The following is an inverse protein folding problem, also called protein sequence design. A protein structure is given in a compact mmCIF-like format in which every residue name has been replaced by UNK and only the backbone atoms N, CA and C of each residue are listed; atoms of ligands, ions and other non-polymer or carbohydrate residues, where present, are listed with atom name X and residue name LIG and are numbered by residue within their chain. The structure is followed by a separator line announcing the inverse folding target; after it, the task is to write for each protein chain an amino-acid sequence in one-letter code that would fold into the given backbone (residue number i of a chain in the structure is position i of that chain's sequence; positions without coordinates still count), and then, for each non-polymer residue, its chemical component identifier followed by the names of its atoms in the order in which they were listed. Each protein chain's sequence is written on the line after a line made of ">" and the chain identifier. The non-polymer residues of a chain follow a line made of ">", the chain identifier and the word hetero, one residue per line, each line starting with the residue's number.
data_IF_748385112965
#
_entry.id   IF_748385112965
#
_cell.length_a   1.000
_cell.length_b   1.000
_cell.length_c   1.000
_cell.angle_alpha   90.00
_cell.angle_beta   90.00
_cell.angle_gamma   90.00
#
_symmetry.space_group_name_H-M   'P 1'
#
loop_
_entity.id
_entity.type
_entity.pdbx_description
1 polymer ?
#
# COMPACT_ATOMS: atom_id res chain seq x y z
N UNK A 1 8.35 -18.93 -23.92
CA UNK A 1 8.49 -17.74 -25.21
C UNK A 1 9.42 -16.84 -24.60
N UNK A 2 10.42 -16.08 -25.00
CA UNK A 2 10.66 -14.78 -24.72
C UNK A 2 9.72 -14.01 -25.09
N UNK A 3 8.78 -13.22 -24.61
CA UNK A 3 8.05 -11.83 -25.27
C UNK A 3 8.33 -11.00 -25.70
N UNK A 4 8.20 -10.30 -26.99
CA UNK A 4 8.87 -9.64 -27.59
C UNK A 4 9.04 -8.11 -27.10
N UNK A 5 10.12 -7.64 -27.51
CA UNK A 5 10.42 -6.51 -26.10
C UNK A 5 10.09 -5.41 -26.56
N UNK A 6 9.30 -5.15 -27.91
CA UNK A 6 9.16 -3.99 -27.87
C UNK A 6 7.40 -4.00 -27.97
N UNK A 7 6.85 -5.09 -28.14
CA UNK A 7 5.48 -5.57 -27.30
C UNK A 7 5.52 -5.13 -25.96
N UNK A 8 6.23 -6.07 -25.10
CA UNK A 8 6.44 -5.59 -23.80
C UNK A 8 6.27 -4.23 -23.01
N UNK A 9 7.49 -3.36 -23.80
CA UNK A 9 7.30 -1.63 -23.49
C UNK A 9 6.19 -1.24 -23.98
N UNK A 10 5.46 -1.74 -25.00
CA UNK A 10 4.18 -0.90 -25.36
C UNK A 10 3.30 -1.13 -24.26
N UNK A 11 3.08 -2.37 -23.93
CA UNK A 11 1.97 -2.91 -22.61
C UNK A 11 2.59 -2.07 -21.87
N UNK A 12 3.47 -2.16 -21.17
CA UNK A 12 4.23 -1.72 -19.80
C UNK A 12 4.01 0.38 -19.44
N UNK A 13 4.17 0.62 -21.63
CA UNK A 13 3.38 1.72 -21.16
C UNK A 13 2.13 2.39 -20.99
N UNK A 14 0.65 1.09 -21.61
CA UNK A 14 -0.14 0.98 -21.17
C UNK A 14 -0.99 0.89 -19.89
N UNK A 15 0.26 0.23 -18.99
CA UNK A 15 -0.19 0.00 -17.85
C UNK A 15 0.50 0.72 -16.76
N UNK A 16 1.68 1.89 -17.69
CA UNK A 16 1.56 3.23 -16.19
C UNK A 16 0.99 4.16 -16.97
N UNK A 17 0.19 4.52 -18.06
CA UNK A 17 -1.45 4.98 -18.56
C UNK A 17 -2.40 4.83 -17.75
N UNK A 18 -2.51 3.48 -17.39
CA UNK A 18 -3.87 3.07 -16.70
C UNK A 18 -3.56 3.52 -15.16
N UNK A 19 -1.99 3.51 -14.51
CA UNK A 19 -2.40 3.74 -13.13
C UNK A 19 -1.99 5.38 -12.92
N UNK A 20 -1.72 5.91 -13.72
CA UNK A 20 -2.10 7.54 -14.12
C UNK A 20 -3.61 7.91 -14.39
N UNK A 21 -4.02 7.62 -14.87
CA UNK A 21 -5.84 7.63 -14.98
C UNK A 21 -6.68 7.34 -13.62
N UNK A 22 -6.18 6.60 -13.36
CA UNK A 22 -6.53 5.73 -11.56
C UNK A 22 -6.07 6.65 -11.29
N UNK A 23 -4.81 7.32 -10.82
CA UNK A 23 -4.59 8.27 -9.97
C UNK A 23 -5.56 9.54 -10.25
N UNK A 24 -5.51 10.01 -11.63
CA UNK A 24 -5.77 11.26 -11.63
C UNK A 24 -7.77 11.35 -11.28
N UNK A 25 -8.04 10.13 -11.87
CA UNK A 25 -9.72 9.45 -10.91
C UNK A 25 -9.76 10.05 -9.80
N UNK A 26 -8.83 9.17 -8.93
CA UNK A 26 -8.95 9.39 -7.13
C UNK A 26 -8.99 10.49 -7.16
N UNK A 27 -7.75 11.57 -7.22
CA UNK A 27 -7.79 12.87 -7.08
C UNK A 27 -8.82 14.03 -7.12
N UNK A 28 -9.75 13.95 -9.01
CA UNK A 28 -10.91 14.31 -9.20
C UNK A 28 -11.97 14.19 -8.66
N UNK A 29 -11.77 12.76 -7.94
CA UNK A 29 -13.20 12.76 -7.46
C UNK A 29 -13.91 13.12 -5.72
N UNK A 30 -11.90 13.36 -5.09
CA UNK A 30 -12.23 13.48 -4.10
C UNK A 30 -12.77 14.08 -3.41
N UNK A 31 -13.53 13.91 -2.59
CA UNK A 31 -14.60 15.06 -1.28
C UNK A 31 -13.89 15.74 -0.58
N UNK A 32 -12.79 15.14 0.14
CA UNK A 32 -12.17 15.74 1.04
C UNK A 32 -10.63 16.95 0.41
N UNK A 33 -10.55 17.89 1.15
CA UNK A 33 -9.37 18.66 0.44
C UNK A 33 -7.76 18.18 0.70
N UNK A 34 -7.99 16.84 1.69
CA UNK A 34 -6.88 15.91 1.87
C UNK A 34 -7.08 15.34 0.59
N UNK A 35 -7.86 14.59 -0.01
CA UNK A 35 -7.62 13.48 -1.31
C UNK A 35 -7.38 14.80 -2.12
N UNK A 36 -8.37 15.55 -2.33
CA UNK A 36 -8.04 16.72 -4.01
C UNK A 36 -7.09 17.48 -3.60
N UNK A 37 -6.83 18.13 -2.89
CA UNK A 37 -5.98 19.22 -2.93
C UNK A 37 -4.80 18.84 -2.87
N UNK A 38 -4.00 17.81 -1.49
CA UNK A 38 -3.15 17.50 -0.69
C UNK A 38 -2.45 16.32 -1.28
N UNK A 39 -3.53 15.58 -2.07
CA UNK A 39 -3.27 14.57 -2.68
C UNK A 39 -2.60 13.46 -1.77
N UNK A 40 -3.12 13.29 -0.41
CA UNK A 40 -2.84 11.94 0.75
C UNK A 40 -3.43 10.97 0.10
N UNK A 41 -3.15 9.88 -0.95
CA UNK A 41 -3.87 8.84 -1.80
C UNK A 41 -2.89 8.34 -2.73
N UNK A 42 -2.92 7.30 -3.12
CA UNK A 42 -2.69 6.74 -4.18
C UNK A 42 -3.29 5.63 -5.00
N UNK A 43 -3.07 4.98 -6.16
CA UNK A 43 -3.54 4.38 -7.01
C UNK A 43 -2.25 3.62 -8.07
N UNK A 44 -2.77 1.87 -7.91
CA UNK A 44 -2.47 1.28 -8.83
C UNK A 44 -2.94 -0.20 -8.74
N UNK A 45 -1.91 -0.78 -9.53
CA UNK A 45 -2.15 -2.69 -9.50
C UNK A 45 -1.30 -3.63 -9.12
N UNK A 46 -1.62 -4.52 -8.62
CA UNK A 46 -0.97 -5.38 -8.44
C UNK A 46 -1.43 -6.78 -9.69
N UNK A 47 -0.17 -7.59 -9.47
CA UNK A 47 -0.61 -8.61 -9.83
C UNK A 47 -2.00 -9.44 -9.33
N UNK A 48 -2.39 -11.19 -9.37
CA UNK A 48 -2.98 -11.66 -9.02
C UNK A 48 -3.08 -11.95 -7.50
N UNK A 49 -1.63 -12.15 -6.88
CA UNK A 49 -1.69 -12.70 -5.42
C UNK A 49 -0.94 -11.38 -4.99
N UNK A 50 -0.80 -9.99 -5.57
CA UNK A 50 -1.16 -8.75 -4.65
C UNK A 50 0.20 -8.27 -4.50
N UNK A 51 1.26 -9.05 -5.36
CA UNK A 51 2.62 -7.99 -5.97
C UNK A 51 2.42 -6.62 -6.73
N UNK A 52 3.02 -5.56 -5.92
CA UNK A 52 2.43 -4.09 -6.39
C UNK A 52 3.20 -4.26 -8.11
N UNK A 53 2.45 -3.83 -9.28
CA UNK A 53 3.27 -3.63 -10.27
C UNK A 53 3.60 -2.23 -10.41
N UNK A 54 2.59 -1.61 -10.37
CA UNK A 54 3.06 0.00 -10.62
C UNK A 54 1.81 0.79 -9.65
N UNK A 55 2.04 2.23 -9.05
CA UNK A 55 1.64 2.33 -8.64
C UNK A 55 1.75 4.34 -9.31
N UNK A 56 0.12 5.04 -9.30
CA UNK A 56 0.17 6.13 -9.84
C UNK A 56 -0.35 7.35 -8.88
N UNK A 57 0.79 8.38 -8.67
CA UNK A 57 0.61 9.73 -7.82
C UNK A 57 0.82 9.17 -6.50
N UNK A 58 0.77 10.74 -5.50
CA UNK A 58 0.47 10.82 -4.55
C UNK A 58 1.69 10.12 -3.27
N UNK A 59 1.03 9.58 -2.69
CA UNK A 59 2.63 9.30 -1.40
C UNK A 59 3.18 7.94 -1.76
N UNK A 60 4.19 7.85 -2.15
CA UNK A 60 4.66 6.86 -2.58
C UNK A 60 4.58 5.02 -1.75
N UNK A 61 5.01 5.38 -0.01
CA UNK A 61 5.48 4.40 0.75
C UNK A 61 4.04 3.79 0.52
N UNK A 62 2.23 4.17 -0.26
CA UNK A 62 1.24 3.61 0.58
C UNK A 62 1.66 2.01 -0.60
N UNK A 63 2.81 1.84 -1.19
CA UNK A 63 3.08 0.85 -2.52
C UNK A 63 2.40 -0.83 -1.42
N UNK A 64 3.49 -0.49 -0.64
CA UNK A 64 3.37 -1.96 0.54
C UNK A 64 2.05 -2.27 1.24
N UNK A 65 1.25 -1.26 1.78
CA UNK A 65 0.40 -1.18 2.03
C UNK A 65 -0.70 -2.53 1.22
N UNK A 66 -0.58 -1.92 -0.27
CA UNK A 66 -1.70 -2.63 -1.07
C UNK A 66 -1.30 -4.28 -0.96
N UNK A 67 0.45 -4.67 -1.30
CA UNK A 67 0.66 -6.38 -0.98
C UNK A 67 -0.01 -6.87 -0.24
N UNK A 68 0.02 -6.43 0.99
CA UNK A 68 -0.65 -6.68 2.75
C UNK A 68 -2.15 -6.91 2.58
N UNK A 69 -2.42 -5.84 2.26
CA UNK A 69 -4.13 -5.62 1.91
C UNK A 69 -4.90 -6.62 1.29
N UNK A 70 -3.86 -6.84 -0.45
CA UNK A 70 -4.55 -8.32 -0.74
C UNK A 70 -3.87 -9.12 -0.68
N UNK A 71 -2.96 -9.33 0.32
CA UNK A 71 -2.94 -10.97 1.07
C UNK A 71 -3.85 -11.05 1.83
N UNK A 72 -4.40 -10.28 2.55
CA UNK A 72 -5.64 -10.26 3.53
C UNK A 72 -6.53 -10.64 3.06
N UNK A 73 -6.80 -10.15 2.15
CA UNK A 73 -8.22 -9.72 1.44
C UNK A 73 -8.34 -11.17 0.71
N UNK A 74 -7.58 -11.80 0.26
CA UNK A 74 -7.37 -13.39 -0.37
C UNK A 74 -7.56 -14.13 0.22
N UNK A 75 -7.16 -14.10 1.36
CA UNK A 75 -7.56 -15.21 2.85
C UNK A 75 -8.34 -14.72 3.63
N UNK A 76 -9.10 -13.39 3.47
CA UNK A 76 -10.65 -13.74 3.86
C UNK A 76 -11.57 -13.88 2.96
N UNK A 77 -11.31 -13.85 1.70
CA UNK A 77 -12.14 -14.16 0.61
C UNK A 77 -11.40 -15.69 -0.26
N UNK A 78 -11.50 -16.44 -0.06
CA UNK A 78 -10.80 -17.87 -0.92
C UNK A 78 -11.50 -18.36 -2.13
N UNK A 79 -11.05 -18.73 -3.26
CA UNK A 79 -11.93 -19.43 -4.20
C UNK A 79 -12.72 -18.52 -4.93
N UNK A 80 -14.07 -18.89 -5.05
CA UNK A 80 -14.81 -18.27 -5.82
C UNK A 80 -15.49 -17.43 -5.17
N UNK A 81 -15.10 -16.56 -4.31
CA UNK A 81 -15.92 -15.93 -3.21
C UNK A 81 -15.82 -14.71 -3.60
N UNK A 82 -14.80 -14.23 -4.69
CA UNK A 82 -15.13 -12.82 -5.35
C UNK A 82 -15.09 -13.08 -6.32
N UNK A 83 -15.80 -11.66 -6.99
CA UNK A 83 -16.96 -11.42 -8.45
C UNK A 83 -16.37 -10.49 -9.25
N UNK A 84 -16.34 -10.57 -10.82
CA UNK A 84 -16.31 -9.45 -11.48
C UNK A 84 -16.90 -7.76 -11.00
N UNK A 85 -16.68 -7.39 -10.82
CA UNK A 85 -17.48 -5.73 -10.13
C UNK A 85 -17.59 -5.79 -8.88
N UNK A 86 -16.95 -6.27 -7.88
CA UNK A 86 -16.96 -6.35 -6.59
C UNK A 86 -15.75 -5.47 -6.29
N UNK A 87 -15.72 -4.92 -5.19
CA UNK A 87 -14.64 -3.53 -4.59
C UNK A 87 -14.75 -3.79 -2.78
N UNK A 88 -13.46 -4.16 -2.43
CA UNK A 88 -13.26 -4.63 -1.24
C UNK A 88 -12.47 -3.38 -0.38
N UNK A 89 -12.59 -3.26 0.84
CA UNK A 89 -11.95 -2.08 1.78
C UNK A 89 -11.77 -2.17 3.07
N UNK A 90 -10.41 -2.24 3.28
CA UNK A 90 -10.16 -2.36 4.40
C UNK A 90 -8.99 -1.29 5.38
N UNK A 91 -8.74 -1.41 6.71
CA UNK A 91 -7.62 -0.10 7.29
C UNK A 91 -7.32 -0.57 7.91
N UNK A 92 -6.96 -1.67 8.45
CA UNK A 92 -6.34 -2.44 9.85
C UNK A 92 -4.74 -2.58 9.95
N UNK A 93 -4.26 -1.83 10.51
CA UNK A 93 -2.90 -2.16 10.36
C UNK A 93 -2.13 -3.09 10.88
N UNK A 94 -2.78 -3.85 11.60
CA UNK A 94 -2.24 -5.51 12.01
C UNK A 94 -2.72 -6.33 10.86
N UNK A 95 -4.07 -6.23 10.92
CA UNK A 95 -4.49 -7.58 9.86
C UNK A 95 -4.04 -7.28 8.00
N UNK A 96 -4.51 -5.52 7.95
CA UNK A 96 -4.19 -5.28 6.33
C UNK A 96 -3.09 -4.51 6.00
N UNK A 97 -1.78 -4.45 7.12
CA UNK A 97 -0.93 -4.12 6.71
C UNK A 97 -0.86 -2.38 6.64
N UNK A 98 -1.93 -1.52 6.78
CA UNK A 98 -2.16 -0.34 7.28
C UNK A 98 -0.92 0.40 7.71
N UNK A 99 -0.78 1.65 6.94
CA UNK A 99 0.28 2.61 8.21
C UNK A 99 -0.52 3.43 9.07
N UNK A 100 -1.99 3.65 9.03
CA UNK A 100 -2.95 3.75 10.55
C UNK A 100 -4.30 3.84 10.05
N UNK A 101 -5.04 3.57 10.60
CA UNK A 101 -6.58 3.16 10.72
C UNK A 101 -7.21 4.72 9.44
N UNK A 102 -6.96 6.00 9.76
CA UNK A 102 -7.22 6.51 8.78
C UNK A 102 -7.36 6.36 7.21
N UNK A 103 -6.12 5.72 6.90
CA UNK A 103 -6.32 5.39 5.53
C UNK A 103 -6.61 3.94 5.30
N UNK A 104 -7.83 4.37 4.36
CA UNK A 104 -8.22 3.16 3.67
C UNK A 104 -8.32 2.66 2.59
N UNK A 105 -7.72 1.20 2.24
CA UNK A 105 -7.22 0.67 1.13
C UNK A 105 -8.74 -0.25 0.22
N UNK A 106 -8.73 0.65 -0.77
CA UNK A 106 -9.93 0.16 -1.48
C UNK A 106 -9.12 -0.91 -2.70
N UNK A 107 -9.73 -2.47 -2.61
CA UNK A 107 -9.33 -3.17 -3.74
C UNK A 107 -10.02 -4.15 -4.86
N UNK A 108 -9.89 -3.97 -5.80
CA UNK A 108 -11.27 -4.78 -6.94
C UNK A 108 -10.31 -5.67 -7.66
N UNK A 109 -10.81 -7.00 -7.64
CA UNK A 109 -10.23 -7.91 -8.37
C UNK A 109 -10.49 -7.50 -9.76
N UNK A 110 -9.73 -8.24 -10.66
CA UNK A 110 -9.59 -8.05 -12.16
C UNK A 110 -9.68 -9.56 -12.70
N UNK A 111 -10.98 -9.38 -13.24
CA UNK A 111 -11.25 -10.64 -13.98
C UNK A 111 -11.34 -10.88 -15.22
N UNK A 112 -10.61 -11.56 -16.16
CA UNK A 112 -10.69 -12.17 -17.49
C UNK A 112 -10.90 -13.54 -17.61
N UNK A 113 -11.60 -13.79 -18.69
CA UNK A 113 -12.02 -15.22 -18.83
C UNK A 113 -12.37 -16.01 -17.52
N UNK A 114 -13.08 -15.45 -16.47
CA UNK A 114 -13.33 -16.30 -15.44
C UNK A 114 -11.81 -16.94 -14.56
N UNK A 115 -11.21 -16.12 -15.03
CA UNK A 115 -9.61 -16.06 -13.97
C UNK A 115 -9.22 -14.78 -13.26
N UNK A 116 -9.03 -14.50 -12.28
CA UNK A 116 -8.60 -13.47 -11.45
C UNK A 116 -6.76 -13.16 -12.03
N UNK A 117 -6.41 -11.91 -12.30
CA UNK A 117 -5.26 -11.45 -13.38
C UNK A 117 -4.60 -10.61 -12.30
N UNK A 118 -5.12 -9.45 -12.13
CA UNK A 118 -4.72 -8.70 -10.96
C UNK A 118 -5.96 -7.98 -9.95
N UNK A 119 -5.23 -7.06 -9.53
CA UNK A 119 -6.09 -6.29 -8.70
C UNK A 119 -6.37 -4.73 -8.81
N UNK A 120 -6.99 -3.74 -9.15
CA UNK A 120 -6.78 -2.27 -8.86
C UNK A 120 -7.05 -1.68 -7.39
N UNK A 121 -5.95 -1.23 -6.76
CA UNK A 121 -5.91 -0.58 -5.79
C UNK A 121 -5.51 0.59 -5.62
N UNK A 122 -6.02 0.71 -4.64
CA UNK A 122 -6.30 2.22 -3.98
C UNK A 122 -6.06 2.99 -2.38
N UNK A 123 -5.65 3.43 -1.81
CA UNK A 123 -4.96 4.44 -0.71
C UNK A 123 -5.86 5.69 -0.81
N UNK A 124 -6.59 5.92 0.09
CA UNK A 124 -6.69 7.72 0.50
C UNK A 124 -6.80 7.93 1.91
N UNK A 125 -6.10 8.68 2.23
CA UNK A 125 -6.99 9.19 4.00
C UNK A 125 -7.71 9.89 4.00
N UNK A 126 -8.33 9.25 5.51
CA UNK A 126 -10.13 9.67 5.63
C UNK A 126 -9.41 11.03 6.60
N UNK A 127 -10.17 12.21 6.60
CA UNK A 127 -10.80 13.23 7.32
C UNK A 127 -11.40 12.86 8.43
N UNK A 128 -12.11 11.87 8.67
CA UNK A 128 -11.99 11.04 10.16
C UNK A 128 -12.65 9.53 10.25
N UNK A 129 -12.33 8.83 10.66
CA UNK A 129 -12.82 7.44 11.33
C UNK A 129 -13.29 7.32 12.26
N UNK A 130 -13.73 8.45 13.31
CA UNK A 130 -14.00 8.31 14.28
C UNK A 130 -12.65 8.66 15.86
N UNK A 131 -12.63 7.87 16.34
CA UNK A 131 -11.59 7.89 17.46
C UNK A 131 -12.14 9.04 18.60
N UNK A 132 -10.62 8.88 19.54
CA UNK A 132 -11.01 9.52 20.86
C UNK A 132 -11.23 11.29 20.34
N UNK A 133 -10.46 12.06 19.40
CA UNK A 133 -10.86 12.96 18.99
C UNK A 133 -11.09 13.30 17.42
N UNK A 134 -11.87 14.55 17.11
CA UNK A 134 -12.31 14.94 15.61
C UNK A 134 -10.58 15.00 14.83
N UNK A 135 -10.35 14.61 13.62
CA UNK A 135 -9.00 14.16 13.25
C UNK A 135 -8.83 13.01 12.80
N UNK A 136 -7.21 13.14 12.33
CA UNK A 136 -6.71 11.46 12.05
C UNK A 136 -6.04 11.22 12.84
N UNK A 137 -5.20 11.71 13.54
CA UNK A 137 -4.70 11.14 14.88
C UNK A 137 -4.74 11.46 16.25
N UNK A 138 -4.52 10.63 17.28
CA UNK A 138 -5.22 11.46 18.67
C UNK A 138 -3.61 11.49 19.40
N UNK A 139 -3.23 12.26 19.89
CA UNK A 139 -2.13 12.79 20.85
C UNK A 139 -2.14 11.78 21.83
N UNK A 140 -3.26 11.43 22.12
CA UNK A 140 -3.96 11.04 23.64
C UNK A 140 -4.03 9.51 23.47
N UNK A 141 -3.75 9.22 22.12
CA UNK A 141 -4.20 7.58 22.18
C UNK A 141 -3.28 6.75 22.65
N UNK A 142 -3.91 5.51 23.06
CA UNK A 142 -2.85 4.37 23.98
C UNK A 142 -3.11 2.90 23.45
N UNK A 143 -4.22 2.95 22.90
CA UNK A 143 -4.69 1.67 22.18
C UNK A 143 -5.33 1.40 21.02
N UNK A 144 -5.24 1.31 20.06
CA UNK A 144 -5.41 1.11 18.34
C UNK A 144 -7.00 1.60 18.55
N UNK A 145 -7.77 0.97 19.74
CA UNK A 145 -9.43 1.26 19.31
C UNK A 145 -9.52 2.92 19.72
N UNK A 146 -8.27 3.85 19.99
CA UNK A 146 -8.75 4.97 20.11
C UNK A 146 -8.56 5.99 19.05
N UNK A 147 -8.12 4.84 17.81
CA UNK A 147 -8.13 5.49 16.85
C UNK A 147 -9.10 5.52 15.93
N UNK A 148 -10.05 4.78 16.08
CA UNK A 148 -11.43 4.84 15.79
C UNK A 148 -11.53 3.44 14.45
N UNK A 149 -12.41 3.62 13.89
CA UNK A 149 -13.01 2.38 13.26
C UNK A 149 -12.09 1.31 12.28
N UNK A 150 -12.16 0.16 12.59
CA UNK A 150 -10.95 -0.72 11.97
C UNK A 150 -11.78 -1.53 11.55
N UNK A 151 -11.15 -1.96 10.03
CA UNK A 151 -12.32 -2.79 9.30
C UNK A 151 -11.09 -3.72 8.72
N UNK A 152 -11.81 -4.72 9.27
CA UNK A 152 -10.98 -6.15 8.33
C UNK A 152 -11.51 -6.13 7.06
N UNK A 153 -10.90 -7.14 5.91
CA UNK A 153 -11.65 -7.13 4.13
C UNK A 153 -13.16 -7.20 4.29
N UNK A 154 -13.65 -6.09 4.09
CA UNK A 154 -14.81 -6.54 3.50
C UNK A 154 -15.50 -5.76 2.19
N UNK A 155 -16.38 -6.28 1.75
CA UNK A 155 -16.62 -6.03 0.15
C UNK A 155 -18.34 -4.96 0.51
N UNK A 156 -17.54 -3.91 -0.02
CA UNK A 156 -18.23 -2.39 -0.17
C UNK A 156 -19.06 -2.22 -1.57
N UNK A 157 -18.37 -2.65 -2.18
CA UNK A 157 -19.24 -2.70 -3.83
C UNK A 157 -19.60 -3.70 -4.31
N UNK A 158 -20.63 -4.19 -4.77
CA UNK A 158 -20.97 -4.98 -6.06
C UNK A 158 -20.95 -4.70 -7.46
N UNK A 159 -21.42 -5.43 -8.30
CA UNK A 159 -21.80 -4.84 -9.80
C UNK A 159 -23.54 -3.97 -9.32
N UNK A 160 -24.16 -4.43 -8.62
CA UNK A 160 -25.57 -3.41 -8.04
C UNK A 160 -25.10 -2.56 -7.15
N UNK A 161 -24.38 -2.09 -7.39
CA UNK A 161 -23.92 -0.92 -6.12
C UNK A 161 -22.93 -1.40 -4.45
N UNK A 162 -23.52 0.30 -4.09
CA UNK A 162 -22.99 -0.22 -2.81
C UNK A 162 -23.38 -0.98 -1.97
N UNK A 163 -22.84 -1.71 -0.89
CA UNK A 163 -23.20 -2.38 0.04
C UNK A 163 -23.75 -1.69 1.70
N UNK A 164 -25.32 -1.54 1.43
CA UNK A 164 -25.78 -0.17 2.31
C UNK A 164 -25.19 -0.66 3.57
N UNK A 165 -24.95 -2.01 3.92
CA UNK A 165 -25.00 -2.36 5.75
C UNK A 165 -23.44 -2.00 5.93
N UNK A 166 -22.20 -2.13 5.54
CA UNK A 166 -21.29 -1.70 5.58
C UNK A 166 -21.06 0.12 5.00
N UNK A 167 -21.19 0.29 4.41
CA UNK A 167 -21.39 1.78 4.08
C UNK A 167 -22.11 2.62 5.15
N UNK A 168 -23.14 2.30 6.45
CA UNK A 168 -23.93 2.56 7.49
C UNK A 168 -22.77 2.69 8.21
N UNK A 169 -22.16 1.09 8.81
CA UNK A 169 -21.48 1.14 9.42
C UNK A 169 -19.98 2.29 9.66
N UNK A 170 -20.08 2.69 8.40
CA UNK A 170 -18.81 3.97 7.88
C UNK A 170 -19.01 5.07 8.48
N UNK A 171 -20.42 5.22 7.96
CA UNK A 171 -21.09 6.51 8.32
C UNK A 171 -21.28 6.51 9.87
N UNK A 172 -21.72 5.76 10.74
CA UNK A 172 -22.30 5.64 11.80
C UNK A 172 -20.95 6.54 13.02
N UNK A 173 -19.49 5.88 12.03
CA UNK A 173 -18.53 6.03 12.93
C UNK A 173 -17.62 7.34 12.41
N UNK A 174 -18.12 8.12 11.70
CA UNK A 174 -17.42 9.40 11.64
C UNK A 174 -18.43 10.28 11.29
N UNK A 175 -17.75 11.38 11.93
CA UNK A 175 -18.04 12.81 12.12
C UNK A 175 -18.60 13.71 10.74
N UNK A 176 -17.72 13.11 9.85
CA UNK A 176 -18.13 14.01 8.24
C UNK A 176 -18.14 12.93 7.32
N UNK A 177 -19.19 12.10 7.71
CA UNK A 177 -19.44 10.97 6.75
C UNK A 177 -19.99 10.58 5.19
N UNK A 178 -20.25 12.17 4.65
CA UNK A 178 -20.72 12.34 3.41
C UNK A 178 -19.33 12.46 2.71
N UNK A 179 -18.14 13.02 3.73
CA UNK A 179 -17.02 13.42 2.57
C UNK A 179 -16.16 12.29 2.80
N UNK A 180 -16.34 10.71 3.72
CA UNK A 180 -15.58 9.96 3.83
C UNK A 180 -16.48 8.56 3.02
N UNK A 181 -17.58 9.14 2.64
CA UNK A 181 -18.23 7.76 1.87
C UNK A 181 -17.98 8.19 0.43
N UNK A 182 -18.01 9.64 0.19
CA UNK A 182 -17.52 10.56 -0.95
C UNK A 182 -16.42 9.95 -1.53
N UNK A 183 -14.85 10.15 -0.76
CA UNK A 183 -13.77 9.62 -1.09
C UNK A 183 -14.06 8.22 -1.49
N UNK A 184 -14.42 7.21 -0.40
CA UNK A 184 -14.44 5.84 -0.62
C UNK A 184 -15.10 5.58 -2.13
N UNK A 185 -15.96 6.10 -2.40
CA UNK A 185 -16.60 5.98 -3.65
C UNK A 185 -15.79 6.35 -4.72
N UNK A 186 -15.17 7.11 -4.81
CA UNK A 186 -14.02 8.02 -5.43
C UNK A 186 -12.94 6.93 -5.73
N UNK A 187 -12.55 6.16 -4.60
CA UNK A 187 -11.92 5.45 -4.68
C UNK A 187 -12.29 3.82 -5.67
N UNK A 188 -13.43 3.82 -5.17
CA UNK A 188 -14.02 2.01 -5.89
C UNK A 188 -14.23 2.62 -7.58
N UNK A 189 -13.88 4.07 -7.71
CA UNK A 189 -14.37 4.77 -9.44
C UNK A 189 -13.02 4.14 -10.13
N UNK A 190 -12.26 4.65 -9.41
CA UNK A 190 -10.85 4.88 -9.67
C UNK A 190 -9.99 2.93 -9.52
N UNK A 191 -10.63 2.64 -9.06
CA UNK A 191 -10.09 0.91 -8.65
C UNK A 191 -10.87 0.38 -10.41
N UNK A 192 -11.96 0.38 -10.86
CA UNK A 192 -12.78 0.06 -11.68
C UNK A 192 -12.17 -0.05 -12.93
N UNK A 193 -11.90 1.57 -12.75
CA UNK A 193 -11.19 2.11 -14.27
C UNK A 193 -9.93 1.24 -14.46
N UNK A 194 -9.42 0.96 -13.56
CA UNK A 194 -8.10 -0.26 -13.61
C UNK A 194 -8.46 -1.17 -14.30
N UNK A 195 -9.77 -1.97 -13.25
CA UNK A 195 -9.95 -3.14 -14.13
C UNK A 195 -10.14 -3.22 -15.32
N UNK A 196 -11.02 -1.96 -15.99
CA UNK A 196 -11.99 -1.82 -17.03
C UNK A 196 -10.91 -1.88 -18.17
N UNK A 197 -9.58 -0.62 -17.79
CA UNK A 197 -8.58 -0.75 -18.54
C UNK A 197 -7.69 -2.07 -18.87
N UNK A 198 -7.43 -2.67 -17.92
CA UNK A 198 -6.56 -4.16 -17.94
C UNK A 198 -7.46 -5.20 -18.64
N UNK A 199 -8.79 -5.47 -18.93
CA UNK A 199 -9.16 -6.24 -19.17
C UNK A 199 -9.24 -5.94 -21.13
N UNK A 200 -9.37 -4.71 -21.00
CA UNK A 200 -9.24 -4.00 -22.47
C UNK A 200 -7.89 -4.08 -23.04
N UNK A 201 -6.43 -4.16 -22.15
CA UNK A 201 -5.43 -4.58 -23.14
C UNK A 201 -5.41 -6.09 -22.64
N UNK A 202 -6.36 -7.19 -22.15
CA UNK A 202 -6.22 -8.06 -22.06
C UNK A 202 -6.59 -8.38 -23.73
N UNK A 203 -7.89 -8.09 -23.76
CA UNK A 203 -8.25 -8.18 -25.20
C UNK A 203 -7.32 -7.53 -26.54
N UNK A 204 -6.60 -6.75 -26.17
CA UNK A 204 -5.89 -6.36 -27.31
C UNK A 204 -4.73 -7.16 -27.36
N UNK A 205 -4.00 -7.15 -26.49
CA UNK A 205 -2.24 -8.16 -26.92
C UNK A 205 -2.55 -9.58 -26.33
N UNK A 206 -3.75 -9.93 -26.01
CA UNK A 206 -3.95 -11.40 -24.75
C UNK A 206 -3.08 -10.91 -23.30
N UNK A 207 -3.71 -12.21 -22.63
CA UNK A 207 -3.65 -12.04 -21.26
C UNK A 207 -2.22 -12.49 -20.71
N UNK A 208 -1.88 -13.61 -21.39
CA UNK A 208 -0.22 -14.15 -21.46
C UNK A 208 0.77 -13.08 -21.45
N UNK A 209 0.65 -12.72 -22.66
CA UNK A 209 1.87 -11.19 -23.04
C UNK A 209 1.07 -10.04 -22.20
N UNK A 210 0.08 -9.72 -21.12
CA UNK A 210 -0.30 -8.82 -20.06
C UNK A 210 0.35 -9.33 -19.19
N UNK A 211 0.37 -10.31 -18.50
CA UNK A 211 0.77 -11.13 -17.06
C UNK A 211 2.45 -10.83 -17.17
N UNK A 212 2.87 -11.56 -18.37
CA UNK A 212 4.51 -11.73 -18.73
C UNK A 212 4.98 -10.67 -18.77
N UNK A 213 4.21 -9.71 -19.65
CA UNK A 213 4.88 -8.35 -19.35
C UNK A 213 5.19 -7.53 -17.65
N UNK A 214 4.12 -7.54 -17.15
CA UNK A 214 3.97 -7.25 -16.05
C UNK A 214 4.94 -7.41 -15.01
N UNK A 215 5.24 -9.83 -15.12
CA UNK A 215 6.11 -10.07 -14.50
C UNK A 215 7.48 -9.92 -15.00
N UNK A 216 7.75 -9.72 -16.30
CA UNK A 216 9.12 -8.62 -16.70
C UNK A 216 9.20 -7.16 -15.94
N UNK A 217 8.57 -6.55 -15.65
CA UNK A 217 8.80 -5.16 -15.01
C UNK A 217 9.29 -5.83 -13.62
N UNK A 218 8.62 -6.47 -12.83
CA UNK A 218 8.80 -7.23 -11.44
C UNK A 218 10.27 -7.25 -11.22
N UNK A 219 11.12 -8.32 -12.24
CA UNK A 219 12.03 -8.80 -12.61
C UNK A 219 12.92 -7.84 -13.10
N UNK A 220 12.98 -6.89 -13.99
CA UNK A 220 13.99 -6.16 -14.40
C UNK A 220 13.73 -5.10 -13.27
N UNK A 221 12.79 -4.46 -12.30
CA UNK A 221 13.45 -4.27 -11.24
C UNK A 221 14.11 -4.35 -10.34
N UNK A 222 13.91 -5.85 -9.44
CA UNK A 222 14.47 -6.51 -8.36
C UNK A 222 16.06 -6.82 -9.45
N UNK A 223 16.59 -6.62 -10.30
CA UNK A 223 18.01 -7.10 -10.80
C UNK A 223 18.60 -5.76 -11.17
N UNK A 224 17.92 -4.42 -11.29
CA UNK A 224 18.32 -3.41 -11.57
C UNK A 224 18.36 -2.90 -9.75
N UNK A 225 18.09 -3.28 -9.01
CA UNK A 225 17.98 -2.58 -7.47
C UNK A 225 19.40 -3.75 -6.72
N UNK A 226 19.45 -5.09 -7.26
CA UNK A 226 20.65 -6.08 -6.44
C UNK A 226 21.60 -5.53 -7.91
N UNK A 227 21.76 -4.74 -8.77
CA UNK A 227 22.90 -4.55 -9.61
C UNK A 227 23.89 -2.93 -8.85
N UNK A 228 22.48 -2.17 -8.45
CA UNK A 228 22.66 -0.94 -7.82
C UNK A 228 23.60 -1.41 -6.03
N UNK A 229 22.87 -2.01 -5.89
CA UNK A 229 23.56 -2.60 -4.59
C UNK A 229 25.09 -3.20 -4.39
N UNK A 230 24.93 -4.90 -5.47
CA UNK A 230 26.25 -4.76 -5.78
C UNK A 230 27.54 -3.89 -6.23
N UNK A 231 27.32 -2.88 -6.78
CA UNK A 231 28.45 -1.69 -7.02
C UNK A 231 28.58 -0.53 -5.81
N UNK A 232 28.08 -1.27 -4.63
CA UNK A 232 28.68 -0.19 -3.22
C UNK A 232 29.32 -1.22 -2.83
N UNK A 233 30.62 -0.84 -1.92
CA UNK A 233 31.63 -1.27 -1.03
C UNK A 233 30.93 -2.45 0.27
N UNK A 234 31.53 -3.26 0.13
CA UNK A 234 30.99 -4.36 1.55
C UNK A 234 31.49 -3.53 2.56
N UNK A 235 30.01 -3.56 3.93
CA UNK A 235 30.62 -2.71 4.81
C UNK A 235 29.46 -2.73 6.01
N UNK A 236 29.05 -2.37 6.97
CA UNK A 236 28.33 -2.11 7.84
C UNK A 236 27.96 -0.39 8.75
N UNK A 237 27.23 0.07 8.28
CA UNK A 237 27.34 1.39 8.93
C UNK A 237 25.88 1.61 9.90
N UNK A 238 25.46 2.14 10.91
CA UNK A 238 24.61 1.92 11.82
C UNK A 238 24.12 3.43 12.06
N UNK A 239 23.01 4.17 12.47
CA UNK A 239 22.70 5.17 12.77
C UNK A 239 21.15 5.18 13.63
N UNK A 240 21.25 6.46 14.33
CA UNK A 240 19.94 6.29 15.14
C UNK A 240 19.17 7.41 14.65
N UNK A 241 17.83 7.76 15.44
CA UNK A 241 17.15 8.57 15.36
C UNK A 241 16.12 9.05 16.65
N UNK A 242 15.54 9.85 16.90
CA UNK A 242 14.53 9.93 18.21
C UNK A 242 13.86 11.03 17.91
N UNK A 243 12.41 10.57 18.30
CA UNK A 243 11.28 11.19 18.55
C UNK A 243 11.11 11.62 20.18
N UNK A 244 11.06 13.14 20.26
CA UNK A 244 11.19 13.82 21.84
C UNK A 244 10.07 12.88 22.68
N UNK A 245 9.18 12.01 22.73
CA UNK A 245 8.41 11.33 23.64
C UNK A 245 7.21 10.57 22.53
N UNK A 246 6.58 9.78 23.33
CA UNK A 246 5.70 9.12 22.95
C UNK A 246 4.34 9.59 23.03
N UNK A 247 3.78 10.85 23.87
CA UNK A 247 2.66 11.76 24.56
C UNK A 247 2.22 10.93 25.52
N UNK A 248 2.67 9.57 26.29
CA UNK A 248 1.84 8.81 27.26
C UNK A 248 3.20 9.16 28.40
N UNK A 249 4.66 8.67 28.05
CA UNK A 249 5.59 9.04 28.98
C UNK A 249 6.14 10.41 28.25
N UNK A 250 6.19 11.84 28.36
CA UNK A 250 7.08 12.41 28.08
C UNK A 250 7.96 12.74 28.35
N UNK A 251 8.78 12.43 29.25
CA UNK A 251 10.05 11.81 30.15
C UNK A 251 10.95 11.64 29.38
N UNK A 252 10.84 11.04 28.27
CA UNK A 252 12.09 10.24 27.91
C UNK A 252 11.41 10.49 26.22
N UNK A 253 12.98 10.28 25.35
CA UNK A 253 12.92 9.99 24.29
C UNK A 253 12.35 8.59 23.66
N UNK A 254 12.10 8.41 22.47
CA UNK A 254 11.89 7.06 21.82
C UNK A 254 12.94 6.99 20.76
N UNK A 255 13.33 5.86 20.95
CA UNK A 255 14.64 5.70 19.68
C UNK A 255 14.49 4.82 18.48
N UNK A 256 14.50 5.05 17.20
CA UNK A 256 14.40 4.38 16.67
C UNK A 256 15.87 4.45 15.75
N UNK A 257 16.51 3.23 15.88
CA UNK A 257 17.90 2.63 15.07
C UNK A 257 17.57 2.03 14.38
N UNK A 258 18.55 2.02 12.88
CA UNK A 258 18.98 1.29 12.22
C UNK A 258 20.64 0.99 11.69
N UNK A 259 20.92 -0.23 11.50
CA UNK A 259 22.18 -1.02 11.13
C UNK A 259 21.76 -1.58 9.78
N UNK A 260 22.77 -1.00 8.87
CA UNK A 260 22.36 -1.09 7.37
C UNK A 260 24.00 -2.41 7.56
N UNK A 261 23.60 -3.54 6.77
CA UNK A 261 25.06 -4.62 6.33
C UNK A 261 25.17 -4.57 4.83
N UNK A 262 25.77 -4.55 3.98
CA UNK A 262 26.02 -4.61 2.68
C UNK A 262 27.16 -5.93 2.39
N UNK A 263 26.63 -6.84 1.72
CA UNK A 263 27.40 -7.74 1.69
C UNK A 263 27.13 -8.90 -0.15
N UNK A 264 27.81 -8.13 -1.02
CA UNK A 264 27.66 -8.93 -1.79
C UNK A 264 26.43 -7.83 -2.64
N UNK A 265 25.48 -8.79 -3.42
CA UNK A 265 24.39 -7.80 -4.06
C UNK A 265 23.08 -7.92 -2.67
N UNK A 266 23.61 -8.34 -1.60
CA UNK A 266 22.30 -8.32 -0.76
C UNK A 266 22.90 -6.95 0.66
N UNK A 267 21.78 -6.27 0.68
CA UNK A 267 21.92 -5.04 1.58
C UNK A 267 20.68 -5.69 2.90
N UNK A 268 21.10 -6.08 3.74
CA UNK A 268 20.60 -6.22 5.00
C UNK A 268 19.91 -5.20 6.19
N UNK A 269 18.97 -4.69 6.18
CA UNK A 269 18.82 -3.51 7.31
C UNK A 269 17.62 -4.31 7.91
N UNK A 270 18.45 -3.90 9.65
CA UNK A 270 18.29 -4.11 10.85
C UNK A 270 17.77 -2.89 11.75
N UNK A 271 16.45 -3.00 12.35
CA UNK A 271 16.22 -2.46 13.44
C UNK A 271 16.20 -2.77 14.65
N UNK A 272 16.25 -4.21 15.26
CA UNK A 272 16.55 -5.10 16.79
C UNK A 272 16.70 -4.26 17.32
N UNK A 273 17.37 -2.79 17.12
CA UNK A 273 17.67 -2.00 18.04
C UNK A 273 16.93 -0.79 18.20
N UNK A 274 15.68 -0.53 17.77
CA UNK A 274 14.58 0.48 18.05
C UNK A 274 14.17 0.32 19.12
N UNK A 275 13.58 1.36 20.50
CA UNK A 275 12.84 0.99 21.26
C UNK A 275 11.70 0.19 21.06
N UNK A 276 11.11 -0.43 22.20
CA UNK A 276 10.15 -1.79 22.45
C UNK A 276 9.19 -0.65 22.07
N UNK A 277 7.50 -1.03 21.42
CA UNK A 277 6.61 -0.40 20.78
C UNK A 277 6.20 0.63 21.97
N UNK A 278 5.31 1.96 22.04
CA UNK A 278 5.33 2.87 23.35
C UNK A 278 3.88 2.63 23.72
N UNK A 279 3.42 3.32 24.76
CA UNK A 279 2.32 3.35 25.23
C UNK A 279 1.28 4.39 24.57
N UNK A 280 1.83 5.12 23.99
CA UNK A 280 1.62 6.44 23.00
C UNK A 280 1.46 6.16 21.68
N UNK A 281 0.63 7.16 20.80
CA UNK A 281 0.49 7.00 19.48
C UNK A 281 1.86 6.70 18.24
N UNK A 282 3.11 6.72 19.09
CA UNK A 282 4.84 6.96 18.44
C UNK A 282 4.61 5.20 18.44
N UNK A 283 4.19 4.71 16.84
CA UNK A 283 4.18 3.24 16.66
C UNK A 283 4.12 3.38 15.57
N UNK A 284 4.90 2.65 14.88
CA UNK A 284 5.13 2.62 13.11
C UNK A 284 4.67 1.33 12.59
N UNK A 285 3.44 0.73 12.18
CA UNK A 285 3.28 -0.65 11.73
C UNK A 285 4.42 -0.96 10.91
N UNK A 286 4.75 -2.19 10.61
CA UNK A 286 5.72 -2.98 9.72
C UNK A 286 5.46 -3.19 8.39
N UNK A 287 4.83 -2.42 7.98
CA UNK A 287 4.59 -2.61 6.68
C UNK A 287 5.08 -1.17 5.74
N UNK A 288 4.83 -0.29 7.13
CA UNK A 288 5.26 1.34 6.39
C UNK A 288 6.75 1.34 7.01
N UNK A 289 7.06 0.55 7.60
CA UNK A 289 8.85 0.69 8.09
C UNK A 289 9.80 0.55 6.53
N UNK A 290 8.99 -1.15 5.87
CA UNK A 290 9.00 -2.21 4.76
C UNK A 290 9.10 -0.81 3.82
N UNK A 291 7.85 -0.16 3.78
CA UNK A 291 7.83 0.81 2.72
C UNK A 291 8.98 1.87 2.56
N UNK A 292 8.95 2.60 4.00
CA UNK A 292 10.18 4.01 3.78
C UNK A 292 11.47 3.26 3.92
N UNK A 293 11.81 2.34 4.20
CA UNK A 293 12.87 1.95 3.95
C UNK A 293 13.56 1.25 2.53
N UNK A 294 12.67 0.69 1.90
CA UNK A 294 12.76 0.64 0.56
C UNK A 294 12.90 1.53 -0.60
N UNK A 295 12.05 2.47 -0.14
CA UNK A 295 11.97 3.90 -0.50
C UNK A 295 13.45 5.07 -0.61
N UNK A 296 13.85 4.85 0.62
CA UNK A 296 15.23 5.01 0.83
C UNK A 296 16.15 4.51 0.58
N UNK A 297 16.15 3.28 0.06
CA UNK A 297 17.61 2.60 -0.56
C UNK A 297 17.13 2.77 -2.27
N UNK A 298 15.99 3.40 -2.69
CA UNK A 298 16.02 3.30 -4.08
C UNK A 298 16.58 4.67 -4.06
N UNK A 299 16.13 5.68 -3.45
CA UNK A 299 16.47 6.87 -3.00
C UNK A 299 17.84 7.60 -2.60
N UNK A 300 18.91 6.24 -2.18
CA UNK A 300 20.35 6.34 -2.13
C UNK A 300 20.88 5.85 -3.17
N UNK A 301 20.15 5.02 -3.89
CA UNK A 301 20.88 3.92 -5.26
C UNK A 301 20.41 5.12 -6.55
N UNK A 302 20.01 4.73 -7.38
CA UNK A 302 18.91 5.01 -8.68
C UNK A 302 17.38 5.36 -8.61
N UNK A 303 16.93 6.64 -8.28
CA UNK A 303 16.07 7.42 -8.11
C UNK A 303 15.04 6.99 -9.38
N UNK A 304 15.31 6.29 -10.59
CA UNK A 304 14.71 5.71 -11.40
C UNK A 304 14.57 4.51 -11.37
N UNK A 305 14.60 3.99 -10.51
CA UNK A 305 14.36 1.99 -10.14
C UNK A 305 12.75 2.26 -9.48
N UNK A 306 11.52 1.98 -10.94
CA UNK A 306 10.43 1.82 -10.41
C UNK A 306 10.13 0.94 -9.01
N UNK A 307 9.26 2.07 -8.27
CA UNK A 307 9.10 1.62 -6.91
C UNK A 307 7.50 0.24 -7.22
N UNK A 308 7.87 -0.63 -6.83
CA UNK A 308 7.24 -2.09 -6.86
C UNK A 308 7.82 -2.90 -6.39
N UNK A 309 7.22 -4.33 -6.30
CA UNK A 309 7.96 -5.53 -5.72
C UNK A 309 8.72 -5.93 -5.78
N UNK A 310 9.39 -5.80 -6.72
CA UNK A 310 10.65 -6.30 -7.47
C UNK A 310 11.68 -5.53 -6.54
N UNK A 311 11.57 -4.27 -6.23
CA UNK A 311 12.47 -3.65 -5.45
C UNK A 311 12.24 -3.99 -4.11
N UNK A 312 11.31 -3.91 -3.91
CA UNK A 312 11.03 -5.00 -2.22
C UNK A 312 11.89 -6.17 -1.85
N UNK A 313 11.80 -7.30 -2.70
CA UNK A 313 12.01 -8.29 -2.79
C UNK A 313 13.74 -8.14 -2.81
N UNK A 314 14.65 -6.82 -3.60
CA UNK A 314 16.08 -7.17 -3.40
C UNK A 314 16.95 -6.65 -2.00
N UNK A 315 15.78 -6.44 -0.90
CA UNK A 315 16.32 -6.02 0.30
C UNK A 315 15.70 -7.05 1.91
N UNK A 316 16.52 -7.14 2.84
CA UNK A 316 16.65 -8.26 3.68
C UNK A 316 16.54 -7.38 4.85
N UNK A 317 15.30 -7.36 5.39
CA UNK A 317 14.26 -6.32 6.46
C UNK A 317 14.18 -7.21 7.35
N UNK A 318 15.11 -6.87 8.81
CA UNK A 318 14.75 -7.34 9.83
C UNK A 318 13.73 -6.50 10.62
N UNK A 319 12.90 -6.81 11.17
CA UNK A 319 12.00 -5.91 12.12
C UNK A 319 11.44 -7.24 13.15
N UNK A 320 11.84 -7.13 14.39
CA UNK A 320 11.42 -7.85 15.12
C UNK A 320 10.20 -7.04 15.90
N UNK A 321 9.28 -8.31 16.07
CA UNK A 321 8.15 -7.73 16.53
C UNK A 321 7.96 -7.07 18.04
N UNK A 322 7.19 -6.14 18.60
CA UNK A 322 7.07 -5.57 19.72
C UNK A 322 7.86 -4.69 19.52
N UNK A 323 8.77 -3.81 18.88
CA UNK A 323 9.32 -2.45 18.47
C UNK A 323 8.28 -1.76 17.93
N UNK A 324 8.80 0.11 18.34
CA UNK A 324 8.32 1.13 17.99
C UNK A 324 7.84 1.31 16.46
N UNK A 325 8.85 0.28 15.50
CA UNK A 325 8.99 0.46 14.17
C UNK A 325 7.88 -1.00 13.38
N UNK A 326 8.02 -1.77 14.63
CA UNK A 326 7.06 -3.10 14.48
C UNK A 326 5.92 -3.92 15.55
N UNK A 327 5.23 -2.82 16.15
CA UNK A 327 3.96 -3.04 17.03
C UNK A 327 3.29 -3.91 16.56
N UNK A 328 3.07 -4.88 17.55
CA UNK A 328 1.81 -5.81 18.05
C UNK A 328 0.81 -5.20 18.74
N UNK A 329 -0.39 -6.00 17.84
CA UNK A 329 -1.90 -5.76 18.89
C UNK A 329 -2.32 -6.98 19.04
#
# INVERSE_FOLDING_TARGET
>A
MSLDPITTEVVLSRVRETTEAMAHALFHSGYSPILRESQDGTAGLTDADGKVIMVGGGIQYHSMLYTKSVESLLAAYPGDAMKDGDSFVCNDPYQAGNSHVPDMVVATPVFYEGRRIAFGVSVAHKADVGGLVPGSSGAASREIFHDGLRLPPVRYWTSGGVVPEIENIIRTNSRVPDVVVGDLRGQVGATLLGAERLKALSDEYGVETLVGAMQSLLDRTRDRMSAEIAAWPDGEAEAEGFMDHDGADTSKPVKIHVRAVKKGDRLTIDYSESDPQTKGPINTPAQTCKAVTVLAAIAASDPTIPVNSGAFEALDIVLPDGRVVSPTY
#
